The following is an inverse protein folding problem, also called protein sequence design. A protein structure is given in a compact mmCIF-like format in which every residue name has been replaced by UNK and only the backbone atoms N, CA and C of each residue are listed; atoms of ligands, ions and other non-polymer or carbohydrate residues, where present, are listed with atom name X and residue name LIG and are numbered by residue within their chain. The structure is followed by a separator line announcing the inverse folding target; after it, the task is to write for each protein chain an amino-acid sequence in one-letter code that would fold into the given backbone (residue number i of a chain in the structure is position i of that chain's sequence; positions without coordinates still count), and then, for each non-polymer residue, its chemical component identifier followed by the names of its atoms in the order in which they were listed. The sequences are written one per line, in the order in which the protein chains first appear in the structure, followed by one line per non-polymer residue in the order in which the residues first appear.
data_IF_556728874359
#
_entry.id   IF_556728874359
#
_cell.length_a   1.000
_cell.length_b   1.000
_cell.length_c   1.000
_cell.angle_alpha   90.00
_cell.angle_beta   90.00
_cell.angle_gamma   90.00
#
_symmetry.space_group_name_H-M   'P 1'
#
loop_
_entity.id
_entity.type
_entity.pdbx_description
1 polymer ?
#
# COMPACT_ATOMS: atom_id res chain seq x y z
N UNK A 1 8.79 19.90 -16.56
CA UNK A 1 7.53 20.02 -15.35
C UNK A 1 7.48 21.72 -15.57
N UNK A 2 8.07 22.38 -16.00
CA UNK A 2 7.51 24.01 -15.87
C UNK A 2 6.44 24.39 -16.00
N UNK A 3 5.41 24.40 -17.50
CA UNK A 3 4.50 24.62 -17.46
C UNK A 3 2.94 23.72 -17.25
N UNK A 4 2.91 22.14 -16.80
CA UNK A 4 2.12 21.79 -16.23
C UNK A 4 2.21 21.47 -14.87
N UNK A 5 3.21 21.46 -14.63
CA UNK A 5 3.55 20.81 -12.83
C UNK A 5 3.53 19.13 -12.77
N UNK A 6 3.78 18.48 -14.09
CA UNK A 6 3.82 17.31 -14.53
C UNK A 6 4.35 16.65 -15.94
N UNK A 7 4.30 15.56 -15.95
CA UNK A 7 4.79 15.44 -17.83
C UNK A 7 3.45 15.29 -18.38
N UNK A 8 4.40 15.82 -19.65
CA UNK A 8 3.20 15.35 -20.94
C UNK A 8 2.89 13.65 -20.94
N UNK A 9 1.92 13.46 -20.93
CA UNK A 9 1.37 12.50 -21.20
C UNK A 9 0.32 11.69 -22.20
N UNK A 10 0.86 10.93 -23.49
CA UNK A 10 0.13 10.07 -24.71
C UNK A 10 0.46 8.55 -24.55
N UNK A 11 -0.82 8.19 -24.90
CA UNK A 11 -0.91 6.70 -25.57
C UNK A 11 -0.48 6.89 -26.91
N UNK A 12 1.15 6.57 -27.31
CA UNK A 12 1.92 5.88 -28.24
C UNK A 12 1.72 5.48 -28.72
N UNK A 13 1.00 4.00 -28.56
CA UNK A 13 0.65 2.60 -28.92
C UNK A 13 0.11 3.66 -30.51
N UNK A 14 1.04 2.97 -31.66
CA UNK A 14 0.15 3.08 -32.93
C UNK A 14 0.37 4.74 -33.67
N UNK A 15 0.99 4.92 -32.99
CA UNK A 15 0.62 6.72 -33.55
C UNK A 15 2.34 7.08 -33.88
N UNK A 16 2.41 8.03 -34.59
CA UNK A 16 3.38 8.73 -35.41
C UNK A 16 4.57 9.62 -34.59
N UNK A 17 5.32 9.82 -35.08
CA UNK A 17 5.79 11.12 -34.04
C UNK A 17 5.29 11.99 -34.59
N UNK A 18 4.83 12.44 -35.81
CA UNK A 18 4.72 13.66 -36.37
C UNK A 18 3.29 14.09 -35.89
N UNK A 19 2.55 12.98 -35.62
CA UNK A 19 0.93 12.82 -34.92
C UNK A 19 1.36 13.64 -33.53
N UNK A 20 2.35 13.04 -32.74
CA UNK A 20 2.66 12.75 -31.17
C UNK A 20 3.00 14.38 -31.36
N UNK A 21 3.90 14.76 -32.31
CA UNK A 21 4.38 16.44 -32.03
C UNK A 21 3.11 17.24 -31.89
N UNK A 22 2.51 17.14 -33.41
CA UNK A 22 1.14 17.79 -33.51
C UNK A 22 0.30 17.50 -31.88
N UNK A 23 0.06 16.73 -31.59
CA UNK A 23 -0.81 16.89 -30.47
C UNK A 23 -0.16 17.52 -29.16
N UNK A 24 1.29 17.15 -29.07
CA UNK A 24 1.84 18.67 -27.78
C UNK A 24 1.67 19.89 -28.24
N UNK A 25 2.15 19.86 -29.59
CA UNK A 25 1.52 21.24 -30.20
C UNK A 25 0.48 21.64 -29.54
N UNK A 26 -0.99 21.53 -29.75
CA UNK A 26 -2.34 21.43 -29.67
C UNK A 26 -2.58 21.69 -27.99
N UNK A 27 -1.97 20.56 -27.37
CA UNK A 27 -2.05 21.02 -25.68
C UNK A 27 -1.12 21.85 -25.45
N UNK A 28 -0.48 22.22 -25.38
CA UNK A 28 0.61 22.78 -25.23
C UNK A 28 -0.08 24.20 -24.66
N UNK A 29 -1.06 24.83 -25.01
CA UNK A 29 -2.03 26.12 -24.80
C UNK A 29 -2.39 25.58 -23.66
N UNK A 30 -3.36 24.57 -23.33
CA UNK A 30 -4.04 24.27 -22.34
C UNK A 30 -3.72 24.73 -20.70
N UNK A 31 -4.76 24.68 -20.13
CA UNK A 31 -4.85 25.09 -18.26
C UNK A 31 -3.98 23.90 -18.11
N UNK A 32 -3.22 24.17 -16.77
CA UNK A 32 -2.76 22.55 -16.62
C UNK A 32 -4.09 21.75 -15.48
N UNK A 33 -5.11 22.29 -15.48
CA UNK A 33 -6.25 21.16 -14.69
C UNK A 33 -7.23 20.38 -15.84
N UNK A 34 -7.15 21.32 -17.21
CA UNK A 34 -7.70 20.55 -18.20
C UNK A 34 -6.34 19.29 -18.89
N UNK A 35 -5.06 20.02 -18.73
CA UNK A 35 -4.56 18.92 -19.27
C UNK A 35 -4.11 17.57 -18.26
N UNK A 36 -4.48 17.93 -16.84
CA UNK A 36 -4.18 17.19 -16.00
C UNK A 36 -5.36 15.84 -16.19
N UNK A 37 -6.56 16.13 -16.52
CA UNK A 37 -7.33 15.59 -16.96
C UNK A 37 -7.72 14.29 -18.38
N UNK A 38 -6.80 15.41 -19.14
CA UNK A 38 -6.41 14.92 -20.55
C UNK A 38 -5.34 13.96 -19.84
N UNK A 39 -4.45 14.27 -19.32
CA UNK A 39 -3.58 12.91 -19.12
C UNK A 39 -3.86 11.84 -18.25
N UNK A 40 -5.24 12.01 -17.62
CA UNK A 40 -5.39 10.84 -16.47
C UNK A 40 -6.46 9.92 -17.93
N UNK A 41 -7.15 10.57 -19.43
CA UNK A 41 -7.67 9.75 -20.12
C UNK A 41 -6.44 9.13 -20.95
N UNK A 42 -5.52 9.39 -21.47
CA UNK A 42 -4.25 9.03 -21.96
C UNK A 42 -3.68 7.77 -20.96
N UNK A 43 -3.52 7.96 -19.45
CA UNK A 43 -3.15 7.18 -19.07
C UNK A 43 -4.16 5.76 -18.68
N UNK A 44 -5.35 5.88 -18.53
CA UNK A 44 -6.38 4.80 -18.93
C UNK A 44 -6.05 4.23 -20.28
N UNK A 45 -6.36 4.80 -21.61
CA UNK A 45 -6.09 3.98 -22.50
C UNK A 45 -4.49 3.11 -22.94
N UNK A 46 -3.46 3.50 -21.90
CA UNK A 46 -2.59 2.90 -21.99
C UNK A 46 -2.48 1.60 -20.71
N UNK A 47 -3.22 2.13 -19.61
CA UNK A 47 -4.03 0.61 -18.84
C UNK A 47 -4.43 -0.18 -19.29
N UNK A 48 -5.75 0.05 -20.33
CA UNK A 48 -6.71 -1.03 -21.57
C UNK A 48 -5.84 -1.65 -22.07
N UNK A 49 -4.86 -0.93 -23.01
CA UNK A 49 -3.68 -1.59 -24.14
C UNK A 49 -3.03 -2.76 -22.94
N UNK A 50 -2.36 -2.10 -21.91
CA UNK A 50 -1.69 -3.31 -21.42
C UNK A 50 -2.54 -4.99 -20.73
N UNK A 51 -3.60 -4.27 -19.96
CA UNK A 51 -4.57 -5.20 -19.41
C UNK A 51 -4.41 -5.97 -21.21
N UNK A 52 -4.87 -5.89 -22.19
CA UNK A 52 -5.41 -6.38 -23.22
C UNK A 52 -4.40 -7.73 -23.73
N UNK A 53 -2.74 -6.84 -23.78
CA UNK A 53 -2.24 -7.05 -23.81
C UNK A 53 -1.55 -8.94 -22.81
N UNK A 54 -1.96 -8.47 -21.54
CA UNK A 54 -1.59 -9.34 -20.60
C UNK A 54 -2.94 -10.26 -20.90
N UNK A 55 -3.80 -10.15 -21.32
CA UNK A 55 -4.70 -11.37 -21.18
C UNK A 55 -4.94 -12.35 -22.75
N UNK A 56 -4.22 -11.53 -23.78
CA UNK A 56 -4.32 -12.25 -25.06
C UNK A 56 -2.77 -12.58 -25.22
N UNK A 57 -1.59 -12.26 -24.10
CA UNK A 57 -0.42 -13.38 -24.10
C UNK A 57 -0.67 -14.89 -22.84
N UNK A 58 -1.31 -14.88 -22.19
CA UNK A 58 -1.85 -16.04 -21.75
C UNK A 58 -2.41 -16.95 -22.58
N UNK A 59 -3.41 -15.83 -23.64
CA UNK A 59 -4.10 -16.83 -24.77
C UNK A 59 -3.05 -17.84 -25.84
N UNK A 60 -1.80 -16.93 -25.81
CA UNK A 60 -0.80 -17.82 -26.94
C UNK A 60 0.21 -18.60 -26.45
N UNK A 61 0.00 -18.93 -24.87
CA UNK A 61 0.83 -19.82 -24.25
C UNK A 61 0.56 -21.33 -24.19
N UNK A 62 -0.67 -21.20 -24.67
CA UNK A 62 -1.92 -22.39 -24.55
C UNK A 62 -1.62 -23.53 -26.46
N UNK A 63 -1.28 -22.80 -27.56
CA UNK A 63 -1.04 -22.83 -28.53
C UNK A 63 0.14 -23.59 -29.34
N UNK A 64 1.29 -24.33 -28.78
CA UNK A 64 2.12 -24.49 -28.94
C UNK A 64 3.09 -25.40 -27.86
N UNK A 65 2.52 -27.10 -27.48
CA UNK A 65 3.45 -27.70 -27.77
C UNK A 65 2.36 -29.27 -27.53
N UNK A 66 2.82 -30.25 -28.42
CA UNK A 66 1.93 -31.68 -28.56
C UNK A 66 2.63 -32.09 -27.46
N UNK A 67 1.26 -33.59 -26.90
CA UNK A 67 1.22 -34.10 -26.48
C UNK A 67 2.01 -35.17 -25.85
N UNK A 68 2.34 -34.96 -24.85
CA UNK A 68 2.15 -36.72 -23.87
C UNK A 68 1.98 -36.24 -22.54
N UNK A 69 1.19 -35.99 -21.29
CA UNK A 69 1.45 -36.04 -20.01
C UNK A 69 0.42 -36.07 -19.51
N UNK A 70 -0.71 -37.24 -18.90
CA UNK A 70 -2.07 -37.48 -18.97
C UNK A 70 -1.87 -37.13 -17.77
N UNK A 71 -3.31 -36.16 -16.96
CA UNK A 71 -3.69 -36.03 -15.59
C UNK A 71 -3.14 -35.28 -14.75
N UNK A 72 -3.80 -33.99 -14.53
CA UNK A 72 -3.69 -33.65 -13.29
C UNK A 72 -4.11 -31.91 -13.64
N UNK A 73 -4.86 -32.20 -14.59
CA UNK A 73 -5.33 -30.20 -14.83
C UNK A 73 -6.51 -29.88 -15.52
N UNK A 74 -7.73 -31.10 -15.16
CA UNK A 74 -8.72 -30.90 -15.50
C UNK A 74 -9.85 -30.34 -14.24
N UNK A 75 -9.68 -29.67 -13.58
CA UNK A 75 -9.83 -29.19 -12.38
C UNK A 75 -10.56 -27.74 -12.08
N UNK A 76 -9.47 -27.35 -12.50
CA UNK A 76 -9.04 -25.89 -11.92
C UNK A 76 -9.54 -24.68 -13.16
N UNK A 77 -9.81 -24.65 -14.16
CA UNK A 77 -10.50 -24.39 -15.54
C UNK A 77 -12.43 -24.22 -15.01
N UNK A 78 -13.24 -25.45 -14.30
CA UNK A 78 -14.19 -25.28 -14.43
C UNK A 78 -14.31 -24.67 -13.34
N UNK A 79 -13.53 -24.33 -12.21
CA UNK A 79 -13.91 -23.44 -11.00
C UNK A 79 -13.68 -21.78 -11.31
N UNK A 80 -13.52 -21.23 -12.34
CA UNK A 80 -13.49 -20.10 -12.56
C UNK A 80 -14.11 -19.52 -14.01
N UNK A 81 -15.26 -20.31 -14.56
CA UNK A 81 -16.26 -20.00 -15.34
C UNK A 81 -17.73 -20.19 -14.42
N UNK A 82 -17.63 -20.98 -13.46
CA UNK A 82 -18.73 -20.79 -12.47
C UNK A 82 -18.93 -19.60 -11.69
N UNK A 83 -18.15 -18.36 -11.45
CA UNK A 83 -18.46 -17.50 -10.72
C UNK A 83 -19.49 -16.60 -11.51
N UNK A 84 -18.99 -16.50 -12.73
CA UNK A 84 -19.77 -15.31 -13.38
C UNK A 84 -20.98 -15.65 -14.17
N UNK A 85 -21.80 -16.51 -13.79
CA UNK A 85 -23.62 -17.25 -14.03
C UNK A 85 -24.36 -16.73 -12.83
N UNK A 86 -23.58 -16.70 -12.02
CA UNK A 86 -24.20 -16.79 -10.75
C UNK A 86 -24.95 -15.20 -10.01
N UNK A 87 -24.97 -14.18 -11.11
CA UNK A 87 -25.50 -12.54 -10.75
C UNK A 87 -26.55 -12.35 -11.96
N UNK A 88 -27.13 -13.28 -12.44
CA UNK A 88 -28.17 -12.87 -13.88
C UNK A 88 -29.70 -13.60 -13.50
N UNK A 89 -29.85 -14.72 -12.05
CA UNK A 89 -30.82 -15.07 -11.99
C UNK A 89 -30.85 -15.05 -10.31
N UNK A 90 -31.63 -14.73 -9.41
CA UNK A 90 -32.42 -14.83 -8.61
C UNK A 90 -33.53 -14.03 -7.76
N UNK A 91 -34.68 -14.38 -8.29
CA UNK A 91 -36.05 -13.78 -7.34
C UNK A 91 -35.84 -14.65 -6.68
N UNK A 92 -36.38 -13.85 -5.35
CA UNK A 92 -37.10 -14.51 -4.69
C UNK A 92 -37.21 -15.70 -3.56
N UNK A 93 -35.76 -16.13 -2.69
CA UNK A 93 -36.24 -16.84 -1.67
C UNK A 93 -35.58 -15.89 -0.39
N UNK A 94 -36.15 -16.63 0.65
CA UNK A 94 -36.72 -16.03 2.09
C UNK A 94 -35.55 -15.47 3.02
N UNK A 95 -35.65 -14.39 3.77
CA UNK A 95 -34.69 -14.06 4.10
C UNK A 95 -34.71 -15.01 5.95
N UNK A 96 -33.78 -15.87 6.62
CA UNK A 96 -33.40 -16.03 7.69
C UNK A 96 -32.23 -15.21 7.57
N UNK A 97 -31.96 -13.95 8.46
CA UNK A 97 -30.72 -13.30 8.14
C UNK A 97 -30.00 -13.95 9.83
N UNK A 98 -29.04 -14.68 8.89
CA UNK A 98 -27.67 -15.18 9.65
C UNK A 98 -27.03 -13.79 9.95
N UNK A 99 -26.59 -13.68 11.00
CA UNK A 99 -25.93 -12.24 11.58
C UNK A 99 -24.59 -12.03 10.38
N UNK A 100 -24.48 -10.54 9.88
CA UNK A 100 -23.28 -10.30 9.01
C UNK A 100 -21.77 -10.11 9.48
N UNK A 101 -21.12 -11.99 10.01
CA UNK A 101 -20.41 -11.68 11.02
C UNK A 101 -19.40 -10.70 9.31
N UNK A 102 -18.86 -9.75 9.90
CA UNK A 102 -17.71 -8.66 9.27
C UNK A 102 -16.56 -9.53 9.39
N UNK A 103 -15.63 -9.59 7.97
CA UNK A 103 -14.68 -10.16 8.09
C UNK A 103 -13.16 -10.40 8.88
N UNK A 104 -13.38 -11.42 9.46
CA UNK A 104 -12.09 -10.70 10.54
C UNK A 104 -11.19 -10.15 9.64
N UNK A 105 -10.09 -9.27 10.74
CA UNK A 105 -9.06 -8.71 10.06
C UNK A 105 -7.75 -9.86 10.18
N UNK A 106 -7.29 -10.09 9.31
CA UNK A 106 -6.05 -11.24 8.76
C UNK A 106 -4.57 -10.30 9.07
N UNK A 107 -4.87 -9.27 9.28
CA UNK A 107 -2.96 -8.50 10.11
C UNK A 107 -3.40 -7.77 11.01
N UNK A 108 -2.45 -7.30 12.15
CA UNK A 108 -2.52 -6.15 12.53
C UNK A 108 -3.21 -4.99 12.41
N UNK A 109 -3.70 -4.26 12.81
CA UNK A 109 -4.12 -2.75 13.03
C UNK A 109 -3.02 -1.69 12.34
N UNK A 110 -1.73 -1.63 12.93
CA UNK A 110 -0.59 -1.22 13.00
C UNK A 110 0.45 -1.90 12.21
N UNK A 111 0.73 -1.40 10.95
CA UNK A 111 2.70 -2.22 10.51
C UNK A 111 3.02 -0.76 10.44
N UNK A 112 4.70 -1.90 9.72
CA UNK A 112 5.34 -0.86 9.16
C UNK A 112 6.49 -1.67 8.70
N UNK A 113 7.22 -0.81 7.24
CA UNK A 113 8.12 -1.42 6.86
C UNK A 113 9.44 -0.02 6.51
N UNK A 114 10.49 -0.98 6.83
CA UNK A 114 11.58 0.04 6.74
C UNK A 114 12.62 -0.25 5.57
N UNK A 115 12.70 1.43 4.66
CA UNK A 115 13.48 1.36 3.65
C UNK A 115 15.04 1.67 3.90
N UNK A 116 15.76 1.77 3.71
CA UNK A 116 16.91 1.92 3.41
C UNK A 116 17.11 2.57 2.19
N UNK A 117 16.75 3.71 2.05
CA UNK A 117 16.90 4.73 0.58
C UNK A 117 18.69 4.70 -0.05
N UNK A 118 19.81 4.89 1.30
CA UNK A 118 20.67 5.12 0.97
C UNK A 118 21.57 3.59 -0.26
N UNK A 119 20.65 2.61 0.41
CA UNK A 119 21.19 1.37 -0.41
C UNK A 119 19.98 0.55 -1.52
N UNK A 120 19.18 1.12 -1.36
CA UNK A 120 17.98 0.89 -2.13
C UNK A 120 17.13 -0.19 -1.80
N UNK A 121 17.16 -0.49 -0.46
CA UNK A 121 17.07 -2.04 -0.12
C UNK A 121 16.34 -1.77 0.92
N UNK A 122 15.41 -3.30 1.28
CA UNK A 122 14.94 -3.45 3.19
C UNK A 122 15.81 -3.50 4.01
N UNK A 123 16.09 -2.54 5.47
CA UNK A 123 16.36 -2.51 6.17
C UNK A 123 15.90 -3.52 7.04
N UNK A 124 16.49 -4.47 7.14
CA UNK A 124 16.17 -5.85 8.02
C UNK A 124 16.78 -5.89 9.49
N UNK A 125 16.59 -6.32 10.44
CA UNK A 125 16.96 -6.27 11.78
C UNK A 125 17.25 -4.92 12.82
N UNK A 126 16.27 -3.80 12.02
CA UNK A 126 15.93 -2.77 13.44
C UNK A 126 14.89 -3.18 14.05
N UNK A 127 15.29 -3.00 15.43
CA UNK A 127 14.59 -3.06 16.35
C UNK A 127 13.20 -1.97 16.12
N UNK A 128 12.22 -2.14 16.36
CA UNK A 128 10.88 -1.90 16.40
C UNK A 128 9.99 -1.66 17.59
N UNK A 129 9.76 -0.74 18.36
CA UNK A 129 8.48 -0.87 19.40
C UNK A 129 7.63 0.35 19.50
N UNK A 130 6.56 -0.57 19.20
CA UNK A 130 5.08 0.54 19.74
C UNK A 130 4.75 0.80 21.25
N UNK A 131 4.00 1.88 21.08
CA UNK A 131 3.40 2.07 22.25
C UNK A 131 2.47 3.32 22.02
N UNK A 132 1.36 2.83 23.11
CA UNK A 132 0.54 4.02 23.27
C UNK A 132 0.22 5.22 24.66
N UNK A 133 -0.26 5.87 24.10
CA UNK A 133 -0.32 6.78 25.36
C UNK A 133 -1.94 6.55 26.58
N UNK A 134 -1.28 6.59 27.72
CA UNK A 134 -2.18 5.82 28.62
C UNK A 134 -3.48 7.29 28.85
N UNK A 135 -4.26 6.79 28.38
CA UNK A 135 -5.82 7.40 28.30
C UNK A 135 -6.35 8.64 29.47
N UNK A 136 -5.70 7.70 30.38
CA UNK A 136 -6.07 8.62 31.57
C UNK A 136 -5.08 10.07 31.50
N UNK A 137 -4.50 10.29 30.99
CA UNK A 137 -3.58 11.53 31.27
C UNK A 137 -3.93 12.69 29.76
N UNK A 138 -3.54 13.75 30.33
CA UNK A 138 -3.31 14.98 29.22
C UNK A 138 -2.82 14.32 28.20
N UNK A 139 -2.58 15.03 26.56
CA UNK A 139 -1.56 14.33 25.70
C UNK A 139 -0.61 14.21 25.93
N UNK A 140 0.25 13.82 25.08
CA UNK A 140 1.87 13.96 25.28
C UNK A 140 1.86 15.65 24.58
N UNK A 141 3.25 16.39 25.76
CA UNK A 141 3.11 17.44 25.47
C UNK A 141 4.35 17.85 24.74
N UNK A 142 4.56 18.30 23.73
CA UNK A 142 5.97 18.41 23.21
C UNK A 142 7.05 19.08 24.09
N UNK A 143 8.11 18.47 24.55
CA UNK A 143 9.03 18.99 24.96
C UNK A 143 8.81 18.59 27.20
N UNK A 144 7.74 17.68 27.03
CA UNK A 144 7.62 17.09 28.78
C UNK A 144 8.57 16.12 28.42
N UNK A 145 8.60 15.47 29.76
CA UNK A 145 9.36 14.42 30.02
C UNK A 145 8.32 13.41 30.54
N UNK A 146 8.54 12.68 29.15
CA UNK A 146 7.19 11.86 29.28
C UNK A 146 7.66 10.39 29.70
N UNK A 147 8.11 10.55 30.98
CA UNK A 147 8.32 9.47 31.88
C UNK A 147 7.83 8.44 32.35
N UNK A 148 6.46 8.57 32.49
CA UNK A 148 5.23 7.54 32.88
C UNK A 148 3.64 7.47 31.88
N UNK A 149 3.56 8.52 30.70
CA UNK A 149 2.78 7.87 29.85
C UNK A 149 2.66 7.43 28.60
N UNK A 150 3.21 6.50 28.59
CA UNK A 150 3.84 5.81 27.63
C UNK A 150 3.51 4.09 27.84
N UNK A 151 2.99 3.36 27.57
CA UNK A 151 2.53 1.86 27.55
C UNK A 151 2.91 0.91 26.86
N UNK A 152 3.60 0.16 26.40
CA UNK A 152 4.36 -0.59 25.55
C UNK A 152 3.07 -1.65 24.73
N UNK A 153 2.75 -1.49 23.94
CA UNK A 153 1.90 -2.63 22.65
C UNK A 153 2.39 -3.69 22.35
N UNK A 154 3.96 -3.48 21.80
CA UNK A 154 4.79 -4.52 21.63
C UNK A 154 6.33 -3.99 20.90
N UNK A 155 6.71 -5.18 20.73
CA UNK A 155 8.06 -4.96 19.73
C UNK A 155 8.73 -6.32 18.67
N UNK A 156 9.32 -5.64 17.61
CA UNK A 156 9.80 -6.98 16.94
C UNK A 156 11.21 -6.55 16.49
N UNK A 157 11.52 -7.03 15.15
CA UNK A 157 12.93 -6.56 14.60
C UNK A 157 12.13 -6.99 13.06
N UNK A 158 12.28 -6.19 12.51
CA UNK A 158 12.24 -6.12 11.09
C UNK A 158 12.80 -7.34 10.25
N UNK A 159 11.97 -7.85 9.28
CA UNK A 159 12.55 -8.84 8.45
C UNK A 159 13.36 -8.56 7.35
N UNK A 160 13.75 -9.79 6.17
CA UNK A 160 14.75 -9.80 5.23
C UNK A 160 13.20 -8.93 4.02
N UNK A 161 12.60 -8.70 4.42
CA UNK A 161 11.70 -7.39 3.54
C UNK A 161 11.51 -6.12 4.48
N UNK A 162 12.05 -6.02 5.30
CA UNK A 162 12.10 -4.99 6.03
C UNK A 162 10.59 -4.40 6.80
N UNK A 163 9.52 -5.70 7.12
CA UNK A 163 8.57 -5.36 7.83
C UNK A 163 9.32 -5.91 9.07
N UNK A 164 8.16 -4.97 10.13
CA UNK A 164 8.12 -5.56 11.18
C UNK A 164 7.29 -6.83 11.34
N UNK A 165 7.17 -7.87 12.81
CA UNK A 165 6.69 -8.46 13.01
C UNK A 165 4.98 -8.24 13.59
N UNK A 166 4.68 -8.68 14.03
CA UNK A 166 3.25 -8.11 15.56
C UNK A 166 3.66 -7.46 16.19
N UNK A 167 3.29 -5.68 16.14
CA UNK A 167 3.35 -4.90 17.10
C UNK A 167 2.51 -4.55 18.23
N UNK A 168 1.14 -4.99 17.50
CA UNK A 168 0.06 -5.07 18.45
C UNK A 168 -1.00 -6.34 18.41
N UNK A 169 -1.79 -6.55 18.94
CA UNK A 169 -2.98 -8.08 18.57
C UNK A 169 -3.47 -7.80 17.53
N UNK A 170 -4.32 -8.77 16.57
CA UNK A 170 -4.95 -8.53 15.26
C UNK A 170 -6.41 -8.41 15.83
N UNK A 171 -6.90 -7.10 15.96
CA UNK A 171 -7.78 -6.64 16.76
C UNK A 171 -9.03 -5.92 15.15
N UNK A 172 -10.00 -6.62 15.21
CA UNK A 172 -11.30 -5.64 14.35
C UNK A 172 -10.88 -3.96 14.32
N UNK A 173 -11.68 -3.34 15.25
CA UNK A 173 -11.26 -2.21 16.23
C UNK A 173 -10.02 -2.06 17.10
N UNK A 174 -9.40 -1.40 16.12
CA UNK A 174 -8.26 -0.88 17.54
C UNK A 174 -8.79 0.41 18.24
N UNK A 175 -7.76 0.44 19.32
CA UNK A 175 -8.22 1.53 20.23
C UNK A 175 -7.63 3.04 19.62
N UNK A 176 -8.68 3.85 20.04
CA UNK A 176 -8.18 4.83 19.86
C UNK A 176 -7.05 5.48 20.31
N UNK A 177 -6.45 6.44 19.76
CA UNK A 177 -5.88 7.51 21.12
C UNK A 177 -4.27 8.01 20.28
N UNK A 178 -3.36 8.05 20.85
CA UNK A 178 -2.08 8.50 20.67
C UNK A 178 -0.99 7.54 20.65
N UNK A 179 -0.11 6.97 19.73
CA UNK A 179 0.54 6.09 19.17
C UNK A 179 1.96 6.83 19.42
N UNK A 180 3.22 5.91 19.33
CA UNK A 180 4.46 6.20 19.02
C UNK A 180 5.29 4.96 18.78
N UNK A 181 5.50 5.17 17.62
CA UNK A 181 6.46 3.76 17.08
C UNK A 181 8.12 4.26 17.04
N UNK A 182 8.94 3.46 17.79
CA UNK A 182 10.46 3.56 17.58
C UNK A 182 11.68 2.71 16.75
N UNK A 183 11.92 3.23 16.04
CA UNK A 183 13.03 2.16 15.64
C UNK A 183 14.44 2.45 15.70
N UNK A 184 15.24 1.46 16.34
CA UNK A 184 16.99 1.35 16.69
C UNK A 184 17.72 2.03 15.69
N UNK A 185 17.78 2.87 14.47
CA UNK A 185 18.20 3.42 13.83
C UNK A 185 20.19 3.08 14.14
N UNK A 186 20.72 3.76 15.66
CA UNK A 186 21.49 3.85 15.78
C UNK A 186 22.39 2.17 15.68
N UNK A 187 21.29 1.33 15.95
CA UNK A 187 22.02 -0.16 16.00
C UNK A 187 22.27 -0.79 14.77
N UNK A 188 21.39 -0.38 13.83
CA UNK A 188 21.15 -0.71 12.13
C UNK A 188 22.55 0.34 11.82
N UNK A 189 22.61 1.50 11.71
CA UNK A 189 23.72 2.66 11.53
C UNK A 189 24.20 3.47 12.52
N UNK A 190 25.22 2.64 12.52
CA UNK A 190 26.29 3.42 14.10
C UNK A 190 26.79 5.01 13.83
N UNK A 191 26.83 4.81 12.40
CA UNK A 191 27.53 6.45 12.22
C UNK A 191 26.82 7.44 11.09
N UNK A 192 25.27 6.68 11.40
CA UNK A 192 23.97 7.58 11.12
C UNK A 192 24.48 8.53 12.21
N UNK A 193 23.34 9.68 11.72
CA UNK A 193 23.24 10.83 12.49
C UNK A 193 22.20 10.56 13.52
N UNK A 194 20.70 9.85 13.27
CA UNK A 194 19.85 9.20 14.42
C UNK A 194 19.95 7.81 14.89
N UNK A 195 20.22 8.48 16.64
CA UNK A 195 20.41 7.42 17.56
C UNK A 195 18.99 6.38 17.15
N UNK A 196 17.48 6.87 17.57
CA UNK A 196 16.77 6.42 17.33
C UNK A 196 15.77 7.27 16.71
N UNK A 197 14.64 6.97 15.70
CA UNK A 197 13.93 7.85 15.27
C UNK A 197 12.42 6.70 15.99
N UNK A 198 11.80 7.89 16.36
CA UNK A 198 10.32 7.98 16.83
C UNK A 198 9.72 8.73 16.33
N UNK A 199 8.29 8.30 15.87
CA UNK A 199 7.07 8.96 15.10
C UNK A 199 6.16 8.42 16.23
N UNK A 200 5.38 9.47 16.20
CA UNK A 200 4.11 10.10 17.19
C UNK A 200 2.76 10.34 16.37
N UNK A 201 1.63 9.58 16.30
CA UNK A 201 0.40 9.45 15.58
C UNK A 201 -0.44 9.07 16.27
N UNK A 202 -1.82 9.55 15.73
CA UNK A 202 -3.07 9.70 16.14
C UNK A 202 -4.19 9.01 15.44
N UNK A 203 -5.09 7.94 16.24
CA UNK A 203 -5.86 7.34 16.14
C UNK A 203 -7.06 7.98 16.57
N UNK A 204 -7.88 8.17 15.66
CA UNK A 204 -9.45 9.01 16.11
C UNK A 204 -10.26 7.84 15.89
N UNK A 205 -11.13 8.10 17.05
CA UNK A 205 -12.76 7.37 17.25
C UNK A 205 -13.10 6.25 16.06
N UNK A 206 -13.23 7.68 15.15
CA UNK A 206 -13.88 7.05 13.24
C UNK A 206 -12.66 6.70 12.78
N UNK A 207 -11.55 5.88 12.96
CA UNK A 207 -10.85 5.31 12.47
C UNK A 207 -10.59 3.70 12.62
N UNK A 208 -11.13 3.55 13.88
CA UNK A 208 -10.64 1.77 14.88
C UNK A 208 -10.60 1.11 13.74
N UNK A 209 -11.40 0.58 12.69
CA UNK A 209 -11.59 -0.08 11.28
C UNK A 209 -10.48 -0.28 10.59
N UNK A 210 -10.08 1.24 10.41
CA UNK A 210 -8.91 1.86 9.53
C UNK A 210 -7.61 0.94 9.82
N UNK A 211 -6.73 0.50 8.52
CA UNK A 211 -5.43 -0.10 8.89
C UNK A 211 -4.46 1.04 8.52
N UNK A 212 -3.38 1.30 9.52
CA UNK A 212 -2.33 2.27 9.75
C UNK A 212 -1.03 1.22 9.10
N UNK A 213 -0.72 1.64 7.96
CA UNK A 213 0.64 1.86 7.66
C UNK A 213 1.62 3.15 7.99
N UNK A 214 2.72 3.05 9.10
CA UNK A 214 3.86 4.03 9.20
C UNK A 214 5.03 3.20 8.95
N UNK A 215 5.34 3.53 7.74
CA UNK A 215 6.76 3.59 7.13
C UNK A 215 7.88 4.32 7.42
N UNK A 216 8.79 3.95 8.26
CA UNK A 216 10.30 4.70 7.98
C UNK A 216 11.04 4.64 6.52
N UNK A 217 10.72 5.96 5.93
CA UNK A 217 12.39 5.18 5.02
C UNK A 217 13.71 6.51 5.30
N UNK A 218 15.20 5.32 5.05
CA UNK A 218 15.75 6.10 6.23
C UNK A 218 16.73 6.08 5.15
N UNK A 219 17.84 7.36 5.20
CA UNK A 219 18.90 7.40 5.51
C UNK A 219 20.02 7.22 6.53
N UNK A 220 21.41 7.78 6.39
CA UNK A 220 22.11 7.98 7.44
C UNK A 220 22.06 9.25 7.83
N UNK A 221 21.79 10.63 7.13
CA UNK A 221 21.04 12.14 7.52
C UNK A 221 20.17 12.51 7.16
N UNK A 222 19.06 11.76 6.50
CA UNK A 222 17.91 11.97 6.59
C UNK A 222 16.63 10.85 6.39
N UNK A 223 14.97 11.25 7.26
CA UNK A 223 14.30 10.10 7.18
C UNK A 223 12.99 10.42 6.81
N UNK A 224 12.06 10.02 6.17
CA UNK A 224 10.87 10.60 6.05
C UNK A 224 9.81 9.48 6.51
N UNK A 225 8.29 9.52 6.80
CA UNK A 225 7.55 8.89 7.08
C UNK A 225 6.16 9.64 6.07
N UNK A 226 5.24 8.96 6.33
CA UNK A 226 3.78 8.98 6.11
C UNK A 226 2.87 8.19 6.24
N UNK A 227 1.18 8.59 6.37
CA UNK A 227 0.32 7.46 6.69
C UNK A 227 -0.14 6.75 5.51
N UNK A 228 0.24 5.42 5.54
CA UNK A 228 -0.12 4.17 3.81
C UNK A 228 -1.74 4.09 4.46
N UNK A 229 -2.39 3.23 3.46
CA UNK A 229 -3.46 2.26 3.98
C UNK A 229 -3.59 0.49 3.80
#
# INVERSE_FOLDING_TARGET
MQKFGFVFLICASGRSTESILAELKKRYTNRPIVEFEIAAQEQMKITELRLSKLFTSKGNIISTTDKNSTLATKKAEEERVSIIGGHVTAASDTLTAKPIQNPSRTRPPITTHVLDVSRGSPASGIEVLLEKWKGNQARPIFGATDSDGWAVQGSSSTDSDGRSGQLINIVDDVDPGIYRISFNTGKYNPNGFFPSVSIVFEILESQTRQHFHVPLLLSPFSFSTYRGS
#
